data_IF_906545021969
#
_entry.id   IF_906545021969
#
_cell.length_a   1.000
_cell.length_b   1.000
_cell.length_c   1.000
_cell.angle_alpha   90.00
_cell.angle_beta   90.00
_cell.angle_gamma   90.00
#
_symmetry.space_group_name_H-M   'P 1'
#
loop_
_entity.id
_entity.type
_entity.pdbx_description
1 polymer ?
#
# COMPACT_ATOMS: atom_id res chain seq x y z
N UNK A 1 3.65 24.74 20.91
CA UNK A 1 2.55 23.26 20.71
C UNK A 1 3.08 22.86 19.68
N UNK A 2 3.68 22.69 18.54
CA UNK A 2 3.06 22.12 17.02
C UNK A 2 2.42 21.02 16.94
N UNK A 3 1.02 21.71 16.88
CA UNK A 3 0.01 20.94 16.28
C UNK A 3 0.28 20.65 14.78
N UNK A 4 1.12 19.70 14.52
CA UNK A 4 1.22 18.71 12.51
C UNK A 4 -0.30 18.53 12.96
N UNK A 5 -0.69 18.58 11.25
CA UNK A 5 -1.99 18.47 11.17
C UNK A 5 -1.95 17.22 11.18
N UNK A 6 -3.64 16.59 11.13
CA UNK A 6 -3.28 15.03 10.82
C UNK A 6 -3.31 14.61 9.41
N UNK A 7 -2.70 13.77 9.39
CA UNK A 7 -1.97 12.80 8.18
C UNK A 7 -3.36 12.30 7.78
N UNK A 8 -3.37 12.72 6.11
CA UNK A 8 -4.49 11.89 5.56
C UNK A 8 -4.48 10.71 5.82
N UNK A 9 -6.07 9.61 5.95
CA UNK A 9 -5.99 8.25 6.32
C UNK A 9 -6.84 7.92 4.81
N UNK A 10 -6.99 6.88 3.95
CA UNK A 10 -7.51 6.56 2.80
C UNK A 10 -7.61 5.16 3.12
N UNK A 11 -8.46 4.73 2.66
CA UNK A 11 -9.33 3.31 2.62
C UNK A 11 -9.79 2.78 1.50
N UNK A 12 -9.61 1.53 1.25
CA UNK A 12 -9.58 0.65 0.25
C UNK A 12 -10.42 -0.93 0.64
N UNK A 13 -11.32 -1.57 0.21
CA UNK A 13 -11.69 -2.38 0.32
C UNK A 13 -11.35 -2.89 -0.85
N UNK A 14 -11.02 -4.68 -0.36
CA UNK A 14 -10.21 -6.01 -1.48
C UNK A 14 -11.23 -6.84 -1.51
N UNK A 15 -12.11 -7.24 -2.76
CA UNK A 15 -11.98 -8.41 -2.94
C UNK A 15 -11.20 -9.70 -3.32
N UNK A 16 -10.69 -10.63 -3.14
CA UNK A 16 -10.18 -11.80 -3.74
C UNK A 16 -10.99 -12.48 -4.51
N UNK A 17 -10.98 -12.75 -6.00
CA UNK A 17 -12.21 -12.94 -6.44
C UNK A 17 -13.94 -12.57 -5.89
N UNK A 18 -14.66 -13.38 -5.97
CA UNK A 18 -15.85 -12.85 -5.24
C UNK A 18 -15.88 -13.11 -3.80
N UNK A 19 -14.60 -13.14 -3.15
CA UNK A 19 -14.95 -13.07 -1.69
C UNK A 19 -14.27 -11.80 -1.32
N UNK A 20 -15.32 -11.20 -0.16
CA UNK A 20 -14.18 -10.26 0.57
C UNK A 20 -13.21 -10.55 0.95
N UNK A 21 -11.55 -9.60 0.90
CA UNK A 21 -10.73 -10.45 1.73
C UNK A 21 -10.41 -9.05 3.02
N UNK A 22 -11.27 -8.17 2.71
CA UNK A 22 -11.11 -6.78 3.89
C UNK A 22 -11.03 -5.37 3.84
N UNK A 23 -10.81 -4.09 4.56
CA UNK A 23 -10.83 -3.41 4.36
C UNK A 23 -9.08 -2.95 5.07
N UNK A 24 -8.37 -2.29 3.64
CA UNK A 24 -7.36 -1.85 4.05
C UNK A 24 -7.32 -0.19 4.46
N UNK A 25 -6.58 0.31 5.36
CA UNK A 25 -6.13 1.39 6.11
C UNK A 25 -4.82 2.35 5.44
N UNK A 26 -4.67 3.34 5.26
CA UNK A 26 -3.64 3.82 4.75
C UNK A 26 -3.47 5.22 5.44
N UNK A 27 -2.10 5.29 6.21
CA UNK A 27 -2.17 7.09 6.76
C UNK A 27 -1.22 7.60 4.88
N UNK A 28 -1.21 8.50 4.51
CA UNK A 28 -0.80 9.09 3.57
C UNK A 28 -0.21 10.75 4.61
N UNK A 29 1.80 10.56 4.06
CA UNK A 29 2.64 10.91 4.89
C UNK A 29 2.42 12.62 4.08
N UNK A 30 1.64 13.59 4.48
CA UNK A 30 1.34 14.86 3.61
C UNK A 30 2.44 15.61 4.22
N UNK A 31 3.31 15.58 5.23
CA UNK A 31 4.44 16.87 5.51
C UNK A 31 5.58 15.95 5.03
N UNK A 32 5.87 14.85 4.50
CA UNK A 32 6.85 14.21 3.94
C UNK A 32 6.48 14.55 2.54
N UNK A 33 7.27 15.81 1.38
CA UNK A 33 7.45 16.70 0.34
C UNK A 33 7.76 15.11 -0.13
N UNK A 34 7.10 14.82 -1.70
CA UNK A 34 7.48 13.87 -2.75
C UNK A 34 8.61 13.31 -2.83
N UNK A 35 9.82 14.17 -2.53
CA UNK A 35 11.33 14.34 -2.77
C UNK A 35 12.22 13.58 -1.15
N UNK A 36 11.66 12.70 -0.30
CA UNK A 36 12.13 12.13 0.57
C UNK A 36 11.86 10.61 0.65
N UNK A 37 13.41 10.10 0.20
CA UNK A 37 13.27 8.46 0.00
C UNK A 37 13.31 7.70 1.50
N UNK A 38 12.04 7.37 2.07
CA UNK A 38 12.16 7.07 3.33
C UNK A 38 12.65 5.67 3.36
N UNK A 39 13.30 5.26 4.02
CA UNK A 39 13.84 3.91 4.48
C UNK A 39 12.31 2.83 4.14
N UNK A 40 12.76 1.66 3.94
CA UNK A 40 11.42 0.90 4.15
C UNK A 40 11.72 -0.25 5.35
N UNK A 41 10.75 0.19 6.04
CA UNK A 41 11.21 0.01 7.73
C UNK A 41 10.82 -1.81 7.93
N UNK A 42 9.88 -1.99 6.90
CA UNK A 42 9.19 -3.64 6.80
C UNK A 42 7.41 -3.31 6.96
N UNK A 43 7.35 -1.71 7.48
CA UNK A 43 5.78 -1.59 7.33
C UNK A 43 5.18 -1.09 6.39
N UNK A 44 4.63 -1.32 5.65
CA UNK A 44 3.68 -1.74 4.44
C UNK A 44 3.61 -0.33 3.64
N UNK A 45 5.02 -0.37 3.42
CA UNK A 45 5.74 1.29 2.34
C UNK A 45 5.53 0.92 1.15
N UNK A 46 4.94 2.04 0.90
CA UNK A 46 4.09 2.54 -0.54
C UNK A 46 5.30 2.89 -1.48
N UNK A 47 5.13 3.06 -3.24
CA UNK A 47 5.76 3.52 -4.31
C UNK A 47 5.30 3.76 -5.20
N UNK A 48 5.45 4.68 -5.80
CA UNK A 48 5.00 5.16 -7.43
C UNK A 48 6.31 5.51 -8.20
N UNK A 49 5.69 4.62 -9.83
CA UNK A 49 6.25 4.90 -10.47
C UNK A 49 5.56 5.73 -11.61
N UNK A 50 5.50 6.71 -12.15
CA UNK A 50 4.78 7.18 -13.04
C UNK A 50 4.81 6.84 -14.46
N UNK A 51 3.57 7.70 -15.32
CA UNK A 51 2.69 7.51 -16.25
C UNK A 51 1.54 6.46 -16.55
N UNK A 52 1.38 5.93 -15.85
CA UNK A 52 0.29 4.65 -15.58
C UNK A 52 0.25 5.04 -13.82
N UNK A 53 -0.48 4.64 -12.99
CA UNK A 53 -1.05 4.97 -11.84
C UNK A 53 -0.78 3.28 -11.53
N UNK A 54 0.44 3.26 -10.84
CA UNK A 54 0.76 1.88 -10.57
C UNK A 54 1.46 2.18 -9.11
N UNK A 55 0.77 1.52 -7.83
CA UNK A 55 1.11 1.62 -6.83
C UNK A 55 1.62 -0.03 -6.01
N UNK A 56 2.97 -0.42 -5.10
CA UNK A 56 3.39 -1.43 -4.95
C UNK A 56 3.56 -1.46 -3.09
N UNK A 57 2.86 -2.30 -2.58
CA UNK A 57 2.96 -2.57 -0.80
C UNK A 57 3.78 -3.33 -0.33
N UNK A 58 4.90 -2.70 -0.24
CA UNK A 58 6.01 -3.89 0.85
C UNK A 58 5.54 -4.74 2.10
N UNK A 59 5.57 -6.03 1.88
CA UNK A 59 5.37 -6.61 3.49
C UNK A 59 6.64 -6.98 4.17
N UNK A 60 7.52 -6.83 3.42
CA UNK A 60 8.95 -7.02 4.22
C UNK A 60 10.41 -5.55 3.99
N UNK A 61 10.93 -5.45 5.07
CA UNK A 61 12.23 -4.79 4.48
C UNK A 61 12.73 -4.67 3.27
N UNK A 62 12.46 -3.48 2.03
CA UNK A 62 12.81 -3.58 1.06
C UNK A 62 14.64 -2.61 1.01
N UNK A 63 15.81 -2.53 1.54
CA UNK A 63 16.65 -1.69 1.24
C UNK A 63 16.84 -1.08 0.23
N UNK A 64 16.69 -2.39 -0.75
CA UNK A 64 16.69 -1.72 -2.19
C UNK A 64 16.52 -0.94 -3.16
N UNK A 65 14.90 -0.73 -2.67
CA UNK A 65 14.28 0.43 -2.87
C UNK A 65 14.67 1.54 -2.60
N UNK A 66 15.31 1.79 -1.62
CA UNK A 66 15.33 3.18 -0.75
C UNK A 66 16.42 4.14 -2.07
N UNK A 67 16.04 5.34 -2.07
CA UNK A 67 16.87 5.77 -3.37
C UNK A 67 16.09 5.72 -4.88
N UNK A 68 15.09 4.72 -5.01
CA UNK A 68 14.76 4.92 -6.25
C UNK A 68 13.06 4.95 -6.41
N UNK A 69 12.47 4.04 -5.30
CA UNK A 69 11.36 5.08 -5.48
C UNK A 69 10.62 5.59 -3.78
N UNK A 70 9.99 6.82 -4.34
CA UNK A 70 9.49 7.26 -3.04
C UNK A 70 7.90 6.79 -2.37
N UNK A 71 8.58 7.16 -0.94
CA UNK A 71 7.58 6.43 -0.15
C UNK A 71 6.46 7.87 -0.01
N UNK A 72 5.37 7.46 -0.41
CA UNK A 72 3.94 8.69 0.37
C UNK A 72 3.02 8.08 1.57
N UNK A 73 3.20 7.04 2.23
CA UNK A 73 2.16 6.47 2.96
C UNK A 73 2.72 5.08 3.61
N UNK A 74 1.90 4.97 4.52
CA UNK A 74 2.30 3.72 5.30
C UNK A 74 0.78 2.67 5.62
N UNK A 75 0.71 1.48 5.32
CA UNK A 75 -0.62 0.91 6.15
C UNK A 75 -0.34 0.91 7.60
N UNK A 76 -1.73 1.11 8.40
CA UNK A 76 -1.94 1.49 9.24
C UNK A 76 -3.64 0.64 9.90
N UNK A 77 -4.21 0.07 9.12
CA UNK A 77 -4.67 -1.41 9.38
C UNK A 77 -5.08 -1.82 7.95
N UNK A 78 -5.76 -2.92 8.05
CA UNK A 78 -5.92 -4.43 7.27
C UNK A 78 -4.39 -5.47 6.54
N UNK A 79 -3.43 -5.23 7.60
CA UNK A 79 -2.49 -6.08 7.49
C UNK A 79 -2.87 -7.90 7.40
N UNK A 80 -3.73 -7.98 7.83
CA UNK A 80 -4.53 -9.58 7.65
C UNK A 80 -5.00 -9.55 6.34
N UNK A 81 -5.44 -8.40 5.34
CA UNK A 81 -6.12 -8.28 4.06
C UNK A 81 -4.68 -8.76 3.22
N UNK A 82 -4.20 -7.78 3.38
CA UNK A 82 -2.28 -7.54 2.79
C UNK A 82 -2.03 -9.11 2.57
N UNK A 83 -1.72 -10.14 3.84
CA UNK A 83 -1.01 -11.24 4.28
C UNK A 83 -1.73 -12.09 3.00
N UNK A 84 -3.40 -12.19 3.06
CA UNK A 84 -4.69 -12.48 2.08
C UNK A 84 -4.17 -12.65 0.48
N UNK A 85 -4.25 -11.41 0.14
CA UNK A 85 -3.50 -11.00 -1.02
C UNK A 85 -1.84 -11.84 -1.66
N UNK A 86 -1.28 -11.22 -0.33
CA UNK A 86 0.17 -12.35 -0.60
C UNK A 86 0.42 -13.50 -1.03
N UNK A 87 -0.93 -14.33 0.15
CA UNK A 87 -0.82 -15.27 -0.65
C UNK A 87 -1.75 -16.13 -1.10
N UNK A 88 -2.21 -15.60 -2.41
CA UNK A 88 -3.03 -16.17 -3.21
C UNK A 88 -1.65 -16.73 -4.72
N UNK A 89 -2.69 -17.77 -4.99
CA UNK A 89 -1.80 -18.36 -5.79
C UNK A 89 -1.49 -18.03 -7.47
N UNK A 90 -0.17 -17.33 -7.71
CA UNK A 90 0.21 -16.63 -8.77
C UNK A 90 0.49 -17.86 -10.25
N UNK A 91 -0.34 -17.78 -11.16
CA UNK A 91 0.19 -18.23 -12.38
C UNK A 91 1.60 -17.75 -12.91
N UNK A 92 1.80 -17.54 -14.31
CA UNK A 92 2.85 -17.18 -15.03
C UNK A 92 3.09 -15.98 -15.13
N UNK A 93 3.98 -15.36 -14.86
CA UNK A 93 4.11 -13.65 -14.49
C UNK A 93 4.11 -13.08 -13.42
N UNK A 94 3.66 -14.25 -12.30
CA UNK A 94 3.61 -14.02 -11.11
C UNK A 94 2.28 -13.13 -11.62
N UNK A 95 1.48 -13.40 -12.14
CA UNK A 95 0.37 -12.46 -11.96
C UNK A 95 -0.80 -13.97 -11.27
N UNK A 96 -1.64 -13.05 -10.38
CA UNK A 96 -2.60 -13.67 -9.35
C UNK A 96 -3.58 -14.65 -10.02
N UNK A 97 -3.57 -15.88 -9.78
CA UNK A 97 -4.66 -16.74 -10.56
C UNK A 97 -6.31 -16.35 -10.33
N UNK A 98 -6.46 -16.03 -8.49
CA UNK A 98 -7.48 -15.19 -8.09
C UNK A 98 -7.30 -13.71 -8.64
N UNK A 99 -8.75 -13.15 -9.05
CA UNK A 99 -8.77 -11.73 -9.31
C UNK A 99 -8.83 -10.88 -7.90
N UNK A 100 -7.71 -9.87 -7.67
CA UNK A 100 -7.72 -9.12 -6.54
C UNK A 100 -8.50 -7.51 -7.19
N UNK A 101 -9.14 -7.27 -6.37
CA UNK A 101 -9.89 -6.22 -7.00
C UNK A 101 -10.08 -5.12 -5.72
N UNK A 102 -10.69 -3.63 -6.49
CA UNK A 102 -10.33 -2.94 -5.16
C UNK A 102 -12.04 -2.52 -5.29
N UNK A 103 -13.21 -2.96 -4.29
CA UNK A 103 -14.34 -2.77 -4.70
C UNK A 103 -14.99 -1.43 -4.29
N UNK A 104 -14.27 -0.94 -3.37
CA UNK A 104 -14.56 0.49 -2.48
C UNK A 104 -13.62 1.38 -2.33
N UNK A 105 -13.48 2.68 -2.12
CA UNK A 105 -12.18 3.38 -2.02
C UNK A 105 -12.63 4.77 -2.03
N UNK A 106 -11.94 5.26 -0.67
CA UNK A 106 -12.48 6.56 -0.19
C UNK A 106 -11.15 7.34 0.78
N UNK A 107 -11.51 8.04 1.92
CA UNK A 107 -10.67 9.37 2.12
C UNK A 107 -11.24 9.06 3.90
N UNK A 108 -11.23 9.30 5.08
CA UNK A 108 -11.71 9.25 6.38
C UNK A 108 -11.61 10.30 7.06
#
# INVERSE_FOLDING_TARGET
MSSTPPRPIVFMDVHIGETPAGRMKMELFSDITPKLFVKSDGTGSFSIYGEKFFFFITTAKCDFLDGKHVVFGRVIDGMLTLRKIEHVPTGPNNRPKLTVKIVERGEM
#
